data_IF_188851772324
#
_entry.id   IF_188851772324
#
_cell.length_a   1.000
_cell.length_b   1.000
_cell.length_c   1.000
_cell.angle_alpha   90.00
_cell.angle_beta   90.00
_cell.angle_gamma   90.00
#
_symmetry.space_group_name_H-M   'P 1'
#
loop_
_entity.id
_entity.type
_entity.pdbx_description
1 polymer ?
#
# COMPACT_ATOMS: atom_id res chain seq x y z
N UNK A 1 10.15 8.94 10.09
CA UNK A 1 11.22 7.92 10.16
C UNK A 1 12.54 8.67 9.11
N UNK A 2 13.64 8.47 10.23
CA UNK A 2 14.91 8.76 9.01
C UNK A 2 15.71 7.75 8.68
N UNK A 3 15.47 7.98 7.18
CA UNK A 3 16.50 6.81 6.86
C UNK A 3 17.51 8.03 5.45
N UNK A 4 18.74 7.26 4.84
CA UNK A 4 19.51 7.70 4.55
C UNK A 4 18.78 7.93 2.73
N UNK A 5 19.04 8.72 1.77
CA UNK A 5 18.37 8.19 0.61
C UNK A 5 19.33 8.61 -0.43
N UNK A 6 18.57 8.17 -1.66
CA UNK A 6 19.18 8.40 -3.19
C UNK A 6 20.18 9.24 -3.23
N UNK A 7 18.62 10.39 -3.11
CA UNK A 7 19.29 12.02 -3.51
C UNK A 7 19.83 12.34 -2.81
N UNK A 8 19.79 12.29 -1.33
CA UNK A 8 21.07 12.58 -0.69
C UNK A 8 22.48 12.45 -1.26
N UNK A 9 22.67 11.11 -1.31
CA UNK A 9 23.94 10.67 -1.92
C UNK A 9 24.28 11.23 -3.20
N UNK A 10 23.68 11.37 -4.04
CA UNK A 10 23.94 12.30 -5.17
C UNK A 10 23.75 13.60 -5.36
N UNK A 11 23.73 14.15 -4.26
CA UNK A 11 23.74 15.81 -3.86
C UNK A 11 25.51 15.63 -3.39
N UNK A 12 25.58 14.86 -2.66
CA UNK A 12 27.20 14.79 -2.36
C UNK A 12 27.79 13.94 -3.23
N UNK A 13 27.39 14.05 -4.42
CA UNK A 13 28.63 13.31 -5.42
C UNK A 13 29.34 11.67 -5.16
N UNK A 14 28.26 11.46 -4.11
CA UNK A 14 28.88 9.41 -3.46
C UNK A 14 28.36 8.74 -4.65
N UNK A 15 27.70 8.65 -5.86
CA UNK A 15 27.78 7.50 -6.82
C UNK A 15 28.52 7.34 -7.61
N UNK A 16 29.71 8.10 -8.66
CA UNK A 16 30.39 8.57 -9.40
C UNK A 16 31.04 7.13 -9.84
N UNK A 17 31.01 6.42 -10.19
CA UNK A 17 32.10 4.78 -10.67
C UNK A 17 31.72 3.79 -9.50
N UNK A 18 30.25 4.43 -8.62
CA UNK A 18 29.51 3.14 -7.50
C UNK A 18 29.27 2.02 -8.48
N UNK A 19 29.19 1.23 -7.60
CA UNK A 19 27.91 -0.12 -8.19
C UNK A 19 26.84 0.14 -7.06
N UNK A 20 25.65 0.15 -7.78
CA UNK A 20 24.29 0.28 -7.04
C UNK A 20 23.42 -0.37 -7.33
N UNK A 21 23.03 -1.11 -6.40
CA UNK A 21 22.23 -2.31 -6.43
C UNK A 21 20.70 -1.85 -5.81
N UNK A 22 20.01 -2.27 -6.79
CA UNK A 22 18.24 -1.30 -6.61
C UNK A 22 17.38 -2.90 -6.50
N UNK A 23 17.05 -2.31 -5.24
CA UNK A 23 15.91 -3.73 -5.10
C UNK A 23 14.40 -2.86 -5.61
N UNK A 24 14.21 -3.34 -6.70
CA UNK A 24 12.83 -2.49 -7.21
C UNK A 24 11.09 -3.29 -6.94
N UNK A 25 10.07 -3.16 -6.87
CA UNK A 25 8.81 -3.88 -7.00
C UNK A 25 8.28 -4.15 -8.28
N UNK A 26 9.35 -5.02 -9.11
CA UNK A 26 8.77 -5.49 -10.77
C UNK A 26 7.50 -6.06 -10.72
N UNK A 27 7.33 -7.05 -9.50
CA UNK A 27 6.17 -7.51 -9.89
C UNK A 27 4.82 -7.35 -10.80
N UNK A 28 4.92 -7.08 -12.04
CA UNK A 28 3.93 -6.71 -12.70
C UNK A 28 2.77 -8.15 -13.32
N UNK A 29 1.50 -8.11 -13.77
CA UNK A 29 1.08 -8.52 -14.32
C UNK A 29 1.07 -9.11 -15.34
N UNK A 30 0.88 -10.53 -15.40
CA UNK A 30 1.44 -10.78 -16.95
C UNK A 30 0.14 -11.85 -17.41
N UNK A 31 -0.54 -12.27 -18.72
CA UNK A 31 -1.18 -13.03 -19.14
C UNK A 31 -0.40 -14.36 -19.59
N UNK A 32 -1.11 -15.25 -20.29
CA UNK A 32 -0.95 -16.87 -19.96
C UNK A 32 0.06 -17.32 -20.96
N UNK A 33 0.52 -15.88 -21.75
CA UNK A 33 1.43 -15.85 -22.45
C UNK A 33 3.06 -15.43 -22.06
N UNK A 34 2.80 -14.88 -20.73
CA UNK A 34 4.21 -13.91 -20.47
C UNK A 34 4.22 -12.60 -20.77
N UNK A 35 2.94 -12.37 -21.59
CA UNK A 35 3.19 -10.56 -22.02
C UNK A 35 2.71 -10.20 -20.39
N UNK A 36 3.18 -8.58 -20.23
CA UNK A 36 3.00 -7.61 -19.84
C UNK A 36 1.51 -6.93 -19.94
N UNK A 37 0.72 -7.02 -18.73
CA UNK A 37 -0.49 -6.29 -19.25
C UNK A 37 -1.03 -5.18 -18.14
N UNK A 38 0.46 -4.47 -17.47
CA UNK A 38 0.33 -3.79 -17.00
C UNK A 38 1.50 -3.27 -16.15
N UNK A 39 2.38 -2.11 -16.69
CA UNK A 39 3.50 -1.68 -16.53
C UNK A 39 3.75 -0.67 -15.77
N UNK A 40 3.14 -0.32 -14.91
CA UNK A 40 2.81 1.03 -13.82
C UNK A 40 3.80 0.26 -12.90
N UNK A 41 4.08 -0.72 -12.51
CA UNK A 41 5.47 -0.34 -11.51
C UNK A 41 6.78 -0.61 -12.14
N UNK A 42 6.96 -0.90 -13.10
CA UNK A 42 8.00 -0.91 -14.25
C UNK A 42 8.03 0.37 -14.52
N UNK A 43 7.30 1.48 -15.04
CA UNK A 43 7.47 2.58 -14.94
C UNK A 43 7.36 3.73 -13.70
N UNK A 44 6.95 3.20 -12.31
CA UNK A 44 7.68 3.77 -10.83
C UNK A 44 8.83 3.58 -9.95
N UNK A 45 9.59 2.30 -11.27
CA UNK A 45 10.69 2.08 -10.90
C UNK A 45 12.04 3.18 -12.06
N UNK A 46 11.81 3.23 -12.78
CA UNK A 46 12.45 4.46 -14.16
C UNK A 46 13.44 5.58 -12.81
N UNK A 47 12.68 6.22 -12.40
CA UNK A 47 13.29 7.45 -11.81
C UNK A 47 14.47 7.13 -11.19
N UNK A 48 14.64 5.82 -10.23
CA UNK A 48 15.36 5.97 -9.39
C UNK A 48 16.75 4.95 -10.38
N UNK A 49 16.53 4.36 -11.12
CA UNK A 49 17.60 3.81 -12.14
C UNK A 49 18.09 4.90 -13.02
N UNK A 50 17.13 6.14 -13.42
CA UNK A 50 18.11 6.89 -13.96
C UNK A 50 18.86 7.70 -13.11
N UNK A 51 18.51 8.03 -12.41
CA UNK A 51 18.86 8.96 -10.95
C UNK A 51 20.32 8.59 -11.29
N UNK A 52 20.47 7.46 -10.65
CA UNK A 52 21.94 6.61 -10.61
C UNK A 52 22.45 6.47 -11.70
N UNK A 53 22.09 6.59 -13.03
CA UNK A 53 22.98 6.42 -13.52
C UNK A 53 23.45 7.37 -14.41
N UNK A 54 22.64 8.93 -14.37
CA UNK A 54 22.84 10.27 -14.54
C UNK A 54 24.29 10.61 -13.67
N UNK A 55 23.72 10.14 -12.78
CA UNK A 55 25.53 10.40 -11.65
C UNK A 55 26.86 9.12 -11.91
N UNK A 56 26.07 8.37 -13.27
CA UNK A 56 27.68 7.98 -13.51
C UNK A 56 28.08 6.60 -12.59
N UNK A 57 26.93 6.01 -11.87
CA UNK A 57 26.77 4.13 -11.27
C UNK A 57 26.43 3.25 -12.22
N UNK A 58 27.31 2.44 -11.99
CA UNK A 58 26.90 1.15 -12.65
C UNK A 58 26.06 0.37 -11.98
N UNK A 59 24.63 0.68 -12.60
CA UNK A 59 23.07 -0.24 -12.00
C UNK A 59 22.80 -1.52 -12.23
N UNK A 60 22.78 -2.47 -10.97
CA UNK A 60 22.02 -3.86 -11.28
C UNK A 60 20.61 -3.54 -10.62
N UNK A 61 19.75 -3.79 -11.06
CA UNK A 61 18.18 -3.89 -10.68
C UNK A 61 17.81 -5.30 -10.59
N UNK A 62 17.01 -5.64 -9.37
CA UNK A 62 16.39 -6.84 -9.36
C UNK A 62 15.07 -6.82 -8.54
N UNK A 63 14.47 -7.92 -8.85
CA UNK A 63 12.99 -8.12 -8.12
C UNK A 63 12.31 -9.61 -7.67
N UNK A 64 11.04 -9.11 -7.42
CA UNK A 64 10.26 -11.23 -7.37
C UNK A 64 9.81 -10.62 -8.36
N UNK A 65 9.18 -11.61 -9.09
CA UNK A 65 8.39 -11.85 -10.51
C UNK A 65 7.51 -13.47 -9.57
N UNK A 66 6.26 -13.07 -9.60
CA UNK A 66 5.42 -14.16 -9.11
C UNK A 66 5.57 -14.84 -7.58
N UNK A 67 5.69 -15.72 -7.37
CA UNK A 67 5.46 -17.51 -6.17
C UNK A 67 6.80 -18.19 -6.62
N UNK A 68 7.68 -18.03 -7.56
CA UNK A 68 8.48 -19.20 -7.78
C UNK A 68 8.76 -20.09 -6.50
N UNK A 69 8.98 -21.26 -7.23
CA UNK A 69 10.19 -22.82 -5.92
C UNK A 69 11.24 -22.06 -5.86
N UNK A 70 11.81 -21.59 -4.53
CA UNK A 70 13.46 -21.43 -4.58
C UNK A 70 14.47 -22.73 -5.05
N UNK A 71 15.46 -22.50 -5.44
CA UNK A 71 16.21 -23.67 -6.19
C UNK A 71 15.70 -24.13 -7.66
N UNK A 72 14.00 -23.96 -8.15
CA UNK A 72 13.58 -24.61 -9.17
C UNK A 72 13.06 -23.13 -10.15
N UNK A 73 14.08 -22.85 -11.18
CA UNK A 73 13.85 -21.89 -11.98
C UNK A 73 13.38 -22.62 -13.10
N UNK A 74 12.02 -21.58 -13.29
CA UNK A 74 11.16 -21.89 -14.46
C UNK A 74 10.97 -21.05 -15.44
N UNK A 75 11.40 -21.19 -16.96
CA UNK A 75 11.08 -19.72 -18.05
C UNK A 75 10.05 -18.84 -17.74
N UNK A 76 8.79 -19.42 -16.90
CA UNK A 76 7.78 -18.27 -16.69
C UNK A 76 8.00 -17.41 -15.50
N UNK A 77 9.25 -17.73 -14.76
CA UNK A 77 9.82 -16.95 -13.54
C UNK A 77 10.59 -15.50 -13.54
N UNK A 78 11.01 -15.57 -15.26
CA UNK A 78 11.82 -14.47 -15.61
C UNK A 78 11.61 -13.49 -15.98
N UNK A 79 12.34 -12.34 -15.07
CA UNK A 79 12.81 -11.14 -15.62
C UNK A 79 12.98 -10.88 -17.21
N UNK A 80 13.02 -11.32 -18.02
CA UNK A 80 12.94 -11.10 -19.37
C UNK A 80 12.30 -9.91 -19.93
N UNK A 81 10.85 -10.21 -20.27
CA UNK A 81 9.83 -9.03 -20.12
C UNK A 81 10.18 -8.20 -19.61
N UNK A 82 10.11 -8.06 -18.35
CA UNK A 82 10.94 -6.86 -17.51
C UNK A 82 11.99 -6.09 -18.09
N UNK A 83 12.80 -7.02 -17.86
CA UNK A 83 14.31 -6.54 -18.86
C UNK A 83 14.39 -5.56 -20.44
N UNK A 84 13.27 -6.19 -21.04
CA UNK A 84 13.06 -5.39 -22.19
C UNK A 84 12.09 -4.65 -22.04
N UNK A 85 11.20 -4.22 -20.93
CA UNK A 85 10.33 -3.11 -21.19
C UNK A 85 11.09 -2.21 -20.62
N UNK A 86 12.07 -2.07 -19.45
CA UNK A 86 13.10 -0.74 -18.86
C UNK A 86 14.06 -0.67 -20.26
N UNK A 87 14.39 -1.32 -21.10
CA UNK A 87 15.29 -1.39 -22.05
C UNK A 87 14.33 -0.28 -23.12
N UNK A 88 13.53 -0.45 -23.35
CA UNK A 88 12.62 0.00 -23.90
C UNK A 88 12.08 1.53 -23.38
N UNK A 89 11.80 2.08 -22.00
CA UNK A 89 11.47 2.56 -21.27
C UNK A 89 13.00 3.84 -21.32
N UNK A 90 14.55 3.29 -21.13
CA UNK A 90 15.52 4.19 -20.78
C UNK A 90 16.48 4.65 -22.32
N UNK A 91 15.41 3.89 -22.77
CA UNK A 91 16.30 3.83 -24.49
C UNK A 91 17.68 3.55 -24.76
N UNK A 92 17.57 2.67 -23.84
CA UNK A 92 19.49 1.90 -23.42
C UNK A 92 19.37 0.57 -23.48
N UNK A 93 20.40 -0.29 -24.09
CA UNK A 93 20.74 -1.62 -23.89
C UNK A 93 20.38 -2.18 -22.05
N UNK A 94 19.58 -3.67 -22.20
CA UNK A 94 19.49 -3.44 -20.83
C UNK A 94 19.33 -5.46 -20.63
N UNK A 95 20.62 -5.08 -20.93
CA UNK A 95 20.68 -7.24 -20.24
C UNK A 95 20.47 -8.35 -19.07
N UNK A 96 19.62 -8.81 -19.35
CA UNK A 96 19.55 -9.86 -18.13
C UNK A 96 20.77 -10.60 -17.95
N UNK A 97 20.77 -10.75 -16.21
CA UNK A 97 21.58 -11.17 -15.51
C UNK A 97 21.46 -12.74 -15.02
N UNK A 98 21.84 -13.69 -15.56
CA UNK A 98 21.15 -15.13 -14.64
C UNK A 98 22.47 -15.63 -13.55
N UNK A 99 21.90 -16.08 -12.52
CA UNK A 99 23.03 -16.47 -11.75
C UNK A 99 23.93 -15.43 -11.04
N UNK A 100 23.71 -14.71 -10.85
CA UNK A 100 24.18 -13.03 -10.91
C UNK A 100 24.92 -13.65 -9.12
N UNK A 101 24.27 -14.38 -8.55
CA UNK A 101 24.55 -14.10 -6.84
C UNK A 101 25.72 -14.19 -6.66
N UNK A 102 27.32 -14.71 -7.31
CA UNK A 102 28.57 -15.42 -7.32
C UNK A 102 29.22 -14.56 -7.87
N UNK A 103 28.38 -13.29 -9.08
CA UNK A 103 29.73 -12.30 -9.68
C UNK A 103 28.36 -11.39 -9.97
N UNK A 104 29.00 -10.06 -10.96
CA UNK A 104 27.99 -9.57 -12.14
C UNK A 104 29.14 -8.71 -12.54
N UNK A 105 29.37 -8.40 -13.98
CA UNK A 105 30.19 -7.78 -14.35
C UNK A 105 29.22 -6.59 -14.88
N UNK A 106 29.31 -5.12 -14.34
CA UNK A 106 28.52 -3.99 -14.86
C UNK A 106 29.49 -2.86 -15.30
N UNK A 107 29.49 -1.94 -16.44
CA UNK A 107 30.15 -0.19 -16.32
C UNK A 107 29.32 0.51 -15.61
N UNK A 108 30.16 1.71 -15.48
CA UNK A 108 29.31 2.73 -15.08
C UNK A 108 28.49 3.51 -16.16
N UNK A 109 27.46 3.69 -16.22
CA UNK A 109 26.64 4.08 -17.10
C UNK A 109 25.99 3.24 -17.45
N UNK A 110 25.65 2.17 -17.54
CA UNK A 110 25.15 0.97 -17.96
C UNK A 110 24.32 0.22 -16.47
N UNK A 111 22.65 -0.02 -17.21
CA UNK A 111 22.04 -0.88 -16.53
C UNK A 111 21.93 -2.28 -16.95
N UNK A 112 22.10 -3.81 -15.64
CA UNK A 112 21.63 -4.70 -16.08
C UNK A 112 20.21 -5.70 -14.92
N UNK A 113 19.18 -5.76 -15.19
CA UNK A 113 18.57 -7.19 -14.50
C UNK A 113 18.95 -8.09 -14.46
N UNK A 114 18.80 -7.96 -12.62
CA UNK A 114 19.42 -9.45 -12.40
C UNK A 114 17.70 -10.27 -11.82
N UNK A 115 18.47 -11.40 -12.91
CA UNK A 115 17.28 -12.28 -12.31
C UNK A 115 16.45 -12.48 -11.34
N UNK A 116 15.09 -12.92 -11.45
CA UNK A 116 13.78 -12.95 -10.21
C UNK A 116 14.77 -13.49 -8.85
N UNK A 117 14.92 -12.57 -7.83
CA UNK A 117 15.48 -13.15 -6.59
C UNK A 117 14.69 -13.85 -6.24
N UNK A 118 13.98 -14.44 -6.09
CA UNK A 118 12.87 -15.47 -5.06
C UNK A 118 13.60 -16.67 -5.78
N UNK A 119 13.62 -16.94 -6.95
CA UNK A 119 14.93 -18.18 -7.63
C UNK A 119 15.66 -18.66 -6.22
N UNK A 120 16.83 -17.49 -5.74
CA UNK A 120 17.64 -18.15 -5.14
C UNK A 120 17.31 -18.70 -3.74
N UNK A 121 17.91 -20.17 -3.42
CA UNK A 121 17.53 -20.32 -1.94
C UNK A 121 18.21 -19.55 -0.87
N UNK A 122 17.11 -19.31 -0.12
CA UNK A 122 17.56 -18.40 1.32
C UNK A 122 17.25 -16.82 1.11
N UNK A 123 16.11 -16.14 -0.45
CA UNK A 123 15.84 -15.19 -0.69
C UNK A 123 14.66 -15.16 0.49
N UNK A 124 13.69 -15.96 1.23
CA UNK A 124 12.36 -15.58 1.55
C UNK A 124 12.85 -15.86 2.95
N UNK A 125 13.95 -16.53 3.56
CA UNK A 125 14.39 -17.02 4.84
C UNK A 125 15.20 -15.53 5.12
N UNK A 126 15.73 -14.89 4.59
CA UNK A 126 16.91 -13.69 4.87
C UNK A 126 17.39 -14.49 5.20
N UNK A 127 18.33 -15.29 4.62
CA UNK A 127 19.55 -16.27 4.67
C UNK A 127 20.51 -15.26 4.57
N UNK A 128 22.05 -15.17 5.91
CA UNK A 128 22.59 -13.94 6.39
C UNK A 128 23.72 -13.96 5.08
N UNK A 129 24.09 -15.69 4.47
CA UNK A 129 24.94 -15.90 3.48
C UNK A 129 25.06 -15.45 2.53
N UNK A 130 23.37 -15.44 2.16
CA UNK A 130 23.26 -15.19 0.41
C UNK A 130 22.83 -13.68 0.31
N UNK A 131 22.33 -12.67 1.68
CA UNK A 131 22.61 -11.94 1.71
C UNK A 131 23.96 -11.07 2.03
N UNK A 132 25.21 -11.31 2.38
CA UNK A 132 26.36 -11.53 2.22
C UNK A 132 26.94 -11.32 0.96
N UNK A 133 26.52 -12.21 0.38
CA UNK A 133 26.90 -12.40 -1.42
C UNK A 133 26.81 -11.28 -1.92
N UNK A 134 25.42 -11.15 -2.00
CA UNK A 134 24.69 -9.97 -2.55
C UNK A 134 25.54 -8.85 -1.91
N UNK A 135 25.36 -8.35 -0.99
CA UNK A 135 26.31 -7.04 -0.34
C UNK A 135 27.21 -6.94 -1.23
N UNK A 136 28.50 -7.76 -1.75
CA UNK A 136 29.57 -8.00 -1.61
C UNK A 136 29.34 -7.90 -3.69
N UNK A 137 28.41 -7.78 -4.19
CA UNK A 137 28.54 -6.88 -5.67
C UNK A 137 27.68 -5.56 -5.27
N UNK A 138 27.42 -4.97 -4.56
CA UNK A 138 27.54 -3.24 -4.34
C UNK A 138 28.45 -2.65 -3.60
N UNK A 139 28.63 -1.36 -3.81
CA UNK A 139 29.03 -0.39 -3.28
C UNK A 139 27.77 0.37 -2.22
N UNK A 140 26.79 0.53 -3.18
CA UNK A 140 25.42 0.83 -2.21
C UNK A 140 24.17 0.57 -2.63
N UNK A 141 23.77 0.04 -1.48
CA UNK A 141 22.58 -0.90 -1.75
C UNK A 141 21.01 -0.03 -1.76
N UNK A 142 20.31 -0.21 -2.58
CA UNK A 142 19.24 0.74 -2.30
C UNK A 142 17.91 0.48 -2.67
N UNK A 143 17.02 0.34 -1.83
CA UNK A 143 15.99 -0.13 -1.69
C UNK A 143 14.41 0.56 -2.04
N UNK A 144 14.12 0.32 -3.07
CA UNK A 144 13.05 1.60 -3.74
C UNK A 144 11.83 0.47 -3.45
N UNK A 145 11.13 -0.55 -2.73
CA UNK A 145 9.61 -1.57 -2.93
C UNK A 145 9.12 -1.16 -1.70
N UNK A 146 8.81 -0.19 -1.54
CA UNK A 146 7.96 -0.31 -0.36
C UNK A 146 6.80 -1.27 -0.32
N UNK A 147 6.28 -1.75 -1.45
CA UNK A 147 5.08 -2.99 -1.20
C UNK A 147 5.28 -4.10 -0.94
N UNK A 148 7.14 -4.36 -0.55
CA UNK A 148 7.67 -5.75 0.41
C UNK A 148 8.48 -5.40 1.46
N UNK A 149 8.33 -4.07 1.77
CA UNK A 149 9.02 -3.86 2.90
C UNK A 149 8.14 -3.76 4.58
N UNK A 150 7.23 -4.77 4.39
CA UNK A 150 6.63 -5.86 5.56
C UNK A 150 7.22 -6.80 5.67
N UNK A 151 8.46 -7.69 4.38
CA UNK A 151 8.81 -8.78 4.42
C UNK A 151 10.24 -8.71 4.88
N UNK A 152 10.61 -9.61 6.03
CA UNK A 152 12.53 -9.64 5.94
C UNK A 152 12.97 -10.60 4.93
N UNK A 153 13.36 -10.63 3.81
CA UNK A 153 13.60 -11.16 3.05
C UNK A 153 15.43 -10.51 2.75
N UNK A 154 16.10 -11.84 1.92
CA UNK A 154 17.45 -11.53 1.55
C UNK A 154 17.62 -10.20 0.49
N UNK A 155 16.92 -9.81 -0.02
CA UNK A 155 17.13 -8.82 -1.04
C UNK A 155 16.28 -7.47 -0.76
N UNK A 156 15.49 -7.36 0.46
CA UNK A 156 14.92 -6.15 1.29
C UNK A 156 15.20 -6.00 2.58
N UNK A 157 16.43 -6.80 3.29
CA UNK A 157 16.04 -6.33 4.69
C UNK A 157 18.10 -7.17 4.80
N UNK A 158 18.23 -8.47 4.43
CA UNK A 158 19.58 -9.29 5.07
C UNK A 158 20.35 -8.46 3.89
N UNK A 159 20.55 -8.18 2.63
CA UNK A 159 21.80 -7.02 1.96
C UNK A 159 21.47 -5.68 2.75
N UNK A 160 20.94 -4.73 3.51
CA UNK A 160 20.99 -3.81 3.64
C UNK A 160 21.79 -3.84 5.06
N UNK A 161 21.99 -4.79 5.97
CA UNK A 161 22.50 -5.32 6.87
C UNK A 161 23.97 -5.04 6.57
N UNK A 162 24.24 -5.86 5.39
CA UNK A 162 26.20 -6.20 5.12
C UNK A 162 26.60 -5.16 3.73
N UNK A 163 25.84 -4.06 2.96
CA UNK A 163 26.06 -3.60 2.63
C UNK A 163 26.88 -2.14 2.89
N UNK A 164 28.02 -1.67 2.36
CA UNK A 164 28.16 -0.30 2.85
C UNK A 164 27.82 0.53 2.97
N UNK A 165 27.24 0.99 2.20
CA UNK A 165 25.64 1.81 2.47
C UNK A 165 24.38 0.83 1.76
N UNK A 166 23.60 1.58 2.68
CA UNK A 166 21.87 1.32 2.37
C UNK A 166 21.00 2.50 2.68
N UNK A 167 20.46 3.15 1.43
CA UNK A 167 19.65 3.57 1.52
C UNK A 167 18.10 3.16 0.86
N UNK A 168 16.97 4.46 0.79
CA UNK A 168 15.69 4.53 0.30
C UNK A 168 16.06 5.47 -0.97
N UNK A 169 15.51 4.43 -1.86
CA UNK A 169 15.00 5.24 -3.49
C UNK A 169 14.22 5.92 -3.70
N UNK A 170 13.57 6.69 -4.21
CA UNK A 170 12.95 7.56 -4.21
C UNK A 170 11.50 7.48 -4.01
N UNK A 171 10.86 6.40 -4.30
CA UNK A 171 9.89 5.50 -4.16
C UNK A 171 9.01 5.63 -2.83
N UNK A 172 10.54 4.86 -2.46
CA UNK A 172 9.86 4.14 -0.80
C UNK A 172 10.63 5.33 -0.02
N UNK A 173 10.93 6.70 -0.38
CA UNK A 173 11.38 7.43 0.22
C UNK A 173 10.11 8.79 0.50
N UNK A 174 9.70 8.55 -0.74
CA UNK A 174 7.88 9.01 -0.69
C UNK A 174 7.00 8.61 0.10
N UNK A 175 6.58 7.33 -0.40
CA UNK A 175 6.31 6.49 0.62
C UNK A 175 6.32 6.50 2.29
N UNK A 176 7.43 6.38 2.95
CA UNK A 176 7.77 7.14 4.61
C UNK A 176 7.61 8.34 4.61
N UNK A 177 7.48 9.46 3.53
CA UNK A 177 7.26 10.69 3.96
C UNK A 177 5.72 10.77 4.00
N UNK A 178 5.00 10.49 3.00
CA UNK A 178 3.19 10.34 3.22
C UNK A 178 2.73 10.09 4.34
N UNK A 179 3.23 8.44 4.93
CA UNK A 179 3.01 8.23 6.03
C UNK A 179 3.26 8.52 7.46
N UNK A 180 4.42 9.42 7.09
CA UNK A 180 4.94 10.18 8.43
C UNK A 180 4.17 10.99 8.45
N UNK A 181 3.62 12.02 7.54
CA UNK A 181 2.69 12.77 7.31
C UNK A 181 1.42 12.58 7.98
N UNK A 182 0.78 11.73 7.49
CA UNK A 182 0.00 10.56 7.54
C UNK A 182 -0.58 10.51 9.32
N UNK A 183 0.00 9.98 9.79
CA UNK A 183 0.39 8.96 10.86
C UNK A 183 1.50 9.83 11.88
N UNK A 184 2.55 9.84 11.84
CA UNK A 184 3.42 10.38 12.66
C UNK A 184 3.20 11.59 13.55
N UNK A 185 3.07 12.61 12.72
CA UNK A 185 2.90 13.98 12.43
C UNK A 185 1.40 14.74 11.71
N UNK A 186 0.32 14.37 12.21
CA UNK A 186 -0.65 14.61 10.77
C UNK A 186 -1.04 15.91 11.48
N UNK A 187 -1.56 16.75 10.72
CA UNK A 187 -2.88 17.84 11.04
C UNK A 187 -3.79 17.72 11.53
N UNK A 188 -4.35 18.00 12.39
CA UNK A 188 -5.97 17.64 13.27
C UNK A 188 -6.59 18.40 12.37
N UNK A 189 -7.77 18.31 12.54
CA UNK A 189 -8.38 16.83 12.70
C UNK A 189 -8.11 15.76 11.74
N UNK A 190 -7.48 14.13 12.43
CA UNK A 190 -7.47 13.42 11.62
C UNK A 190 -8.22 12.21 11.49
N UNK A 191 -9.05 12.33 10.32
CA UNK A 191 -9.63 11.02 10.12
C UNK A 191 -9.53 9.73 9.34
N UNK A 192 -9.72 8.80 9.49
CA UNK A 192 -9.26 7.63 9.41
C UNK A 192 -10.72 6.79 8.76
N UNK A 193 -10.79 5.98 7.48
CA UNK A 193 -11.61 5.68 6.78
C UNK A 193 -11.06 4.56 6.72
N UNK A 194 -12.06 3.04 7.45
CA UNK A 194 -11.65 2.11 7.32
C UNK A 194 -12.81 1.42 6.93
N UNK A 195 -12.82 1.03 6.19
CA UNK A 195 -14.01 -0.04 5.59
C UNK A 195 -13.54 -1.27 4.47
N UNK A 196 -14.53 -2.09 4.42
CA UNK A 196 -14.57 -3.44 4.13
C UNK A 196 -15.65 -4.71 4.56
N UNK A 197 -15.28 -5.80 3.95
CA UNK A 197 -16.63 -7.14 4.45
C UNK A 197 -16.42 -7.58 5.98
N UNK A 198 -14.99 -7.62 6.14
CA UNK A 198 -14.78 -8.03 7.87
C UNK A 198 -14.21 -7.65 9.18
N UNK A 199 -14.84 -7.42 9.82
CA UNK A 199 -14.06 -6.78 11.00
C UNK A 199 -12.47 -7.12 11.20
N UNK A 200 -12.92 -9.13 10.86
CA UNK A 200 -11.33 -9.67 11.65
C UNK A 200 -10.60 -9.13 10.63
N UNK A 201 -10.53 -9.23 9.75
CA UNK A 201 -9.42 -9.15 8.80
C UNK A 201 -8.68 -7.46 8.90
N UNK A 202 -9.41 -6.57 9.47
CA UNK A 202 -9.20 -5.50 9.76
C UNK A 202 -9.12 -5.17 11.28
N UNK A 203 -9.30 -6.08 12.23
CA UNK A 203 -9.45 -5.40 13.38
C UNK A 203 -7.97 -4.42 13.96
N UNK A 204 -7.08 -5.23 14.13
CA UNK A 204 -5.15 -4.44 14.70
C UNK A 204 -5.62 -3.18 13.91
N UNK A 205 -5.94 -2.95 12.64
CA UNK A 205 -5.79 -2.04 12.11
C UNK A 205 -7.12 -0.65 12.94
N UNK A 206 -8.28 -0.96 13.04
CA UNK A 206 -8.96 -0.68 14.01
C UNK A 206 -8.54 -0.11 15.13
N UNK A 207 -8.60 -1.23 16.06
CA UNK A 207 -7.58 -0.97 17.36
C UNK A 207 -6.28 0.10 16.79
N UNK A 208 -5.64 -0.11 16.39
CA UNK A 208 -4.43 1.00 16.32
C UNK A 208 -4.72 2.47 15.73
N UNK A 209 -5.90 2.71 14.80
CA UNK A 209 -6.30 3.83 14.74
C UNK A 209 -7.53 4.52 15.30
N UNK A 210 -7.56 3.77 16.49
CA UNK A 210 -8.79 4.64 17.42
C UNK A 210 -7.89 4.97 18.87
N UNK A 211 -6.48 4.69 18.90
CA UNK A 211 -5.70 5.20 19.41
C UNK A 211 -5.59 6.57 18.75
N UNK A 212 -5.31 7.01 17.51
CA UNK A 212 -4.50 7.99 17.08
C UNK A 212 -5.49 9.28 16.53
N UNK A 213 -6.78 8.57 16.11
CA UNK A 213 -7.27 9.58 14.93
C UNK A 213 -8.53 10.08 15.76
N UNK A 214 -9.00 10.80 15.44
CA UNK A 214 -10.56 12.03 15.58
C UNK A 214 -11.48 11.53 15.18
N UNK A 215 -11.40 10.97 14.15
CA UNK A 215 -12.97 9.98 13.60
C UNK A 215 -12.38 9.01 12.78
N UNK A 216 -12.90 8.10 13.45
CA UNK A 216 -13.08 6.72 12.35
C UNK A 216 -14.30 6.11 11.91
N UNK A 217 -14.15 6.31 10.62
CA UNK A 217 -15.09 6.45 9.67
C UNK A 217 -15.11 4.78 9.65
N UNK A 218 -16.50 3.94 9.63
CA UNK A 218 -16.23 2.55 8.87
C UNK A 218 -17.45 2.62 7.98
N UNK A 219 -16.97 1.74 7.11
CA UNK A 219 -18.03 0.96 6.09
C UNK A 219 -18.27 -0.28 5.71
N UNK A 220 -18.96 -0.50 5.04
CA UNK A 220 -19.60 -2.51 4.37
C UNK A 220 -20.05 -3.22 5.69
N UNK A 221 -18.93 -4.09 5.73
CA UNK A 221 -19.78 -5.51 6.47
C UNK A 221 -19.44 -4.96 7.78
N UNK A 222 -18.02 -4.39 7.87
CA UNK A 222 -17.61 -3.61 9.14
C UNK A 222 -18.20 -2.74 9.55
N UNK A 223 -19.38 -1.47 9.19
CA UNK A 223 -19.93 -0.46 9.62
C UNK A 223 -21.12 -1.42 10.34
N UNK A 224 -21.81 -2.38 9.41
CA UNK A 224 -22.53 -3.36 9.87
C UNK A 224 -22.58 -3.87 11.25
N UNK A 225 -21.50 -3.98 11.33
CA UNK A 225 -21.33 -5.29 12.85
C UNK A 225 -20.89 -3.35 13.79
N UNK A 226 -20.77 -2.72 13.50
CA UNK A 226 -20.57 -1.63 14.46
C UNK A 226 -22.02 -1.03 15.17
N UNK A 227 -22.66 -0.59 13.92
CA UNK A 227 -24.51 -0.89 13.96
C UNK A 227 -25.20 -1.47 14.98
N UNK A 228 -24.85 -2.82 14.73
CA UNK A 228 -24.93 -3.81 15.83
C UNK A 228 -24.63 -3.71 17.15
N UNK A 229 -23.56 -3.33 17.14
CA UNK A 229 -22.75 -3.28 18.77
C UNK A 229 -23.44 -1.75 19.31
N UNK A 230 -23.78 -0.94 18.40
CA UNK A 230 -24.81 0.38 18.91
C UNK A 230 -26.72 -0.26 19.18
N UNK A 231 -26.89 -1.39 18.98
CA UNK A 231 -28.29 -2.23 18.72
C UNK A 231 -29.45 -2.14 18.16
N UNK A 232 -28.48 -0.97 16.33
CA UNK A 232 -29.27 -0.97 15.14
C UNK A 232 -29.94 -2.56 14.70
N UNK A 233 -31.17 -2.85 14.22
CA UNK A 233 -31.08 -3.69 13.49
C UNK A 233 -29.78 -3.52 11.73
N UNK A 234 -29.89 -4.98 11.44
CA UNK A 234 -29.16 -5.07 10.55
C UNK A 234 -29.69 -5.78 10.06
N UNK A 235 -30.36 -6.84 9.80
CA UNK A 235 -31.53 -7.76 8.72
C UNK A 235 -30.35 -8.80 8.60
N UNK A 236 -30.56 -9.40 7.07
CA UNK A 236 -29.46 -10.42 7.13
C UNK A 236 -28.60 -9.50 6.70
N UNK A 237 -28.05 -8.36 6.58
CA UNK A 237 -26.57 -7.95 6.54
C UNK A 237 -25.63 -8.72 6.54
N UNK A 238 -24.15 -8.48 5.65
CA UNK A 238 -22.94 -8.84 6.14
C UNK A 238 -22.59 -8.22 7.42
N UNK A 239 -22.48 -9.26 8.43
CA UNK A 239 -21.58 -8.61 9.91
C UNK A 239 -20.96 -9.89 10.24
N UNK A 240 -19.99 -9.86 11.38
CA UNK A 240 -19.15 -10.62 12.56
C UNK A 240 -19.98 -10.28 13.78
N UNK A 241 -20.83 -11.12 14.45
CA UNK A 241 -21.86 -11.24 15.47
C UNK A 241 -20.65 -11.86 16.15
N UNK A 242 -19.49 -12.34 16.52
CA UNK A 242 -18.36 -12.82 17.33
C UNK A 242 -17.81 -11.74 17.95
N UNK A 243 -17.73 -10.45 16.90
CA UNK A 243 -16.66 -9.39 17.17
C UNK A 243 -17.17 -7.94 17.44
N UNK A 244 -18.54 -8.15 17.29
CA UNK A 244 -19.77 -6.59 18.15
C UNK A 244 -19.35 -6.62 19.30
N UNK A 245 -18.64 -6.95 20.69
CA UNK A 245 -18.15 -7.05 21.38
C UNK A 245 -16.90 -5.70 21.25
N UNK A 246 -16.20 -6.39 20.39
CA UNK A 246 -14.86 -5.74 19.79
C UNK A 246 -15.14 -4.41 19.34
N UNK A 247 -16.08 -4.27 18.04
CA UNK A 247 -16.60 -2.88 17.98
C UNK A 247 -16.83 -2.11 18.98
N UNK A 248 -17.97 -2.69 19.93
CA UNK A 248 -18.37 -1.63 20.79
C UNK A 248 -16.88 -1.48 21.79
N UNK A 249 -15.95 -2.03 22.37
CA UNK A 249 -14.92 -1.62 22.70
C UNK A 249 -14.01 -0.50 22.29
N UNK A 250 -13.67 -0.39 20.77
CA UNK A 250 -13.57 0.77 20.11
C UNK A 250 -14.47 1.91 20.09
N UNK A 251 -15.82 1.82 20.00
CA UNK A 251 -16.51 2.49 19.82
C UNK A 251 -16.46 3.55 21.46
N UNK A 252 -16.97 2.91 22.90
CA UNK A 252 -16.30 3.56 24.03
C UNK A 252 -15.18 4.05 24.20
N UNK A 253 -13.68 3.07 23.63
CA UNK A 253 -12.24 3.78 24.07
C UNK A 253 -12.38 5.05 22.72
N UNK A 254 -13.11 5.19 21.80
CA UNK A 254 -12.96 6.81 20.85
C UNK A 254 -13.69 7.56 21.77
N UNK A 255 -14.90 7.03 22.03
CA UNK A 255 -15.61 8.37 23.13
C UNK A 255 -15.23 8.77 24.04
N UNK A 256 -14.46 8.33 24.95
CA UNK A 256 -13.61 8.45 26.06
C UNK A 256 -12.61 9.63 25.78
N UNK A 257 -11.84 9.41 24.64
CA UNK A 257 -11.07 10.06 24.89
C UNK A 257 -11.64 11.80 23.65
N UNK A 258 -12.69 11.56 23.60
CA UNK A 258 -13.28 12.82 22.72
C UNK A 258 -13.62 12.54 21.07
N UNK A 259 -13.08 11.49 21.09
CA UNK A 259 -12.73 10.96 19.27
C UNK A 259 -14.43 10.87 19.17
N UNK A 260 -14.52 10.35 17.79
CA UNK A 260 -16.02 9.52 17.20
C UNK A 260 -15.81 8.63 16.43
N UNK A 261 -16.59 7.78 16.31
CA UNK A 261 -17.19 6.57 15.51
C UNK A 261 -18.20 7.36 14.88
N UNK A 262 -18.31 8.05 13.11
CA UNK A 262 -20.00 8.49 12.99
C UNK A 262 -20.94 6.94 12.70
N UNK A 263 -21.99 6.65 13.13
CA UNK A 263 -22.50 5.58 13.11
C UNK A 263 -23.55 5.78 12.21
N UNK A 264 -23.80 5.62 10.81
CA UNK A 264 -24.98 5.54 10.09
C UNK A 264 -26.17 5.51 10.54
N UNK A 265 -27.24 6.92 10.06
CA UNK A 265 -28.59 7.42 10.59
C UNK A 265 -29.41 7.18 9.50
N UNK A 266 -28.86 6.71 8.57
CA UNK A 266 -29.63 5.82 7.23
C UNK A 266 -28.75 5.15 6.71
N UNK A 267 -29.07 4.33 5.45
CA UNK A 267 -28.72 3.22 4.93
C UNK A 267 -29.54 3.37 3.35
N UNK A 268 -28.44 2.04 2.74
CA UNK A 268 -28.94 1.63 1.20
C UNK A 268 -29.47 0.42 1.60
N UNK A 269 -30.58 -0.04 1.19
CA UNK A 269 -30.98 -1.66 1.45
C UNK A 269 -31.19 -2.57 0.35
N UNK A 270 -30.98 -3.51 0.12
CA UNK A 270 -31.68 -4.29 -0.83
C UNK A 270 -32.47 -5.92 -0.32
N UNK A 271 -32.94 -6.61 -1.18
CA UNK A 271 -33.09 -7.78 -0.36
C UNK A 271 -32.33 -8.80 -0.93
N UNK A 272 -31.25 -8.90 -1.88
CA UNK A 272 -30.57 -9.77 -2.49
C UNK A 272 -29.49 -8.69 -3.07
N UNK A 273 -28.06 -9.56 -3.14
CA UNK A 273 -26.65 -8.86 -3.74
C UNK A 273 -26.43 -9.32 -5.06
N UNK A 274 -27.08 -8.40 -5.50
CA UNK A 274 -27.44 -8.45 -6.87
C UNK A 274 -27.10 -6.81 -7.49
N UNK A 275 -26.02 -7.06 -8.90
CA UNK A 275 -26.29 -5.45 -9.46
C UNK A 275 -27.54 -5.22 -9.91
N UNK A 276 -28.97 -6.04 -10.00
CA UNK A 276 -30.11 -5.40 -10.83
C UNK A 276 -30.97 -5.43 -9.28
N UNK A 277 -30.53 -5.24 -8.22
CA UNK A 277 -31.44 -5.27 -6.98
C UNK A 277 -31.61 -4.24 -7.01
N UNK A 278 -33.11 -3.52 -6.15
CA UNK A 278 -33.56 -2.42 -6.27
C UNK A 278 -33.12 -1.97 -4.60
N UNK A 279 -32.83 -1.06 -4.85
CA UNK A 279 -31.91 -0.14 -3.85
C UNK A 279 -32.68 0.60 -3.18
N UNK A 280 -32.77 0.54 -1.83
CA UNK A 280 -34.26 1.02 -1.23
C UNK A 280 -33.43 2.01 -0.01
N UNK A 281 -33.54 3.60 0.05
CA UNK A 281 -33.18 4.23 1.46
C UNK A 281 -34.24 4.20 2.31
N UNK A 282 -33.00 3.71 3.92
CA UNK A 282 -33.63 3.45 4.96
C UNK A 282 -33.35 4.04 6.23
N UNK A 283 -34.12 5.08 7.33
CA UNK A 283 -33.34 5.08 8.42
C UNK A 283 -32.72 3.76 8.88
N UNK A 284 -31.61 4.18 9.61
CA UNK A 284 -30.98 2.45 10.30
C UNK A 284 -31.67 2.46 11.44
N UNK A 285 -32.48 2.11 12.01
CA UNK A 285 -33.40 2.53 13.01
C UNK A 285 -34.86 1.35 12.05
N UNK A 286 -34.82 1.43 11.11
CA UNK A 286 -36.09 0.55 10.04
C UNK A 286 -35.72 -0.43 8.81
N UNK A 287 -34.43 -1.02 9.59
CA UNK A 287 -33.95 -1.70 8.69
C UNK A 287 -34.79 -3.22 9.23
N UNK A 288 -35.39 -3.70 7.75
CA UNK A 288 -36.14 -5.06 8.22
C UNK A 288 -35.18 -6.04 8.43
N UNK A 289 -35.60 -7.27 8.73
CA UNK A 289 -34.95 -8.42 8.85
C UNK A 289 -34.50 -9.53 7.91
N UNK A 290 -34.95 -9.43 6.67
CA UNK A 290 -35.03 -9.24 4.94
C UNK A 290 -33.54 -8.85 4.30
N UNK A 291 -33.83 -7.51 5.05
CA UNK A 291 -32.84 -6.18 4.04
C UNK A 291 -31.57 -6.49 4.42
N UNK A 292 -30.51 -6.30 3.17
CA UNK A 292 -29.28 -6.17 3.00
C UNK A 292 -28.86 -5.19 2.84
N UNK A 293 -27.61 -4.24 3.94
CA UNK A 293 -27.14 -3.63 3.97
C UNK A 293 -26.17 -2.93 3.08
N UNK A 294 -26.34 -2.17 1.98
CA UNK A 294 -24.77 -2.30 0.75
C UNK A 294 -24.32 -1.28 0.69
N UNK A 295 -24.94 0.07 0.98
CA UNK A 295 -24.37 1.40 1.19
C UNK A 295 -24.74 1.81 1.93
N UNK A 296 -24.40 2.83 2.64
CA UNK A 296 -24.51 3.99 3.34
C UNK A 296 -25.76 4.84 3.16
N UNK A 297 -26.17 5.66 3.78
CA UNK A 297 -27.54 6.74 3.00
C UNK A 297 -26.88 8.09 2.61
N UNK A 298 -28.05 8.70 1.99
CA UNK A 298 -27.11 10.15 1.55
C UNK A 298 -27.14 10.94 2.70
N UNK A 299 -27.80 11.14 3.77
CA UNK A 299 -27.82 11.83 5.00
C UNK A 299 -26.44 11.35 5.53
N UNK A 300 -26.17 10.48 5.67
CA UNK A 300 -25.23 9.62 6.35
C UNK A 300 -23.72 10.16 5.20
N UNK A 301 -24.04 9.91 4.37
CA UNK A 301 -22.96 10.40 3.03
C UNK A 301 -22.47 11.56 3.18
N UNK A 302 -23.37 12.75 3.22
CA UNK A 302 -23.65 14.13 3.40
C UNK A 302 -23.09 14.41 4.56
N UNK A 303 -22.86 13.91 6.00
CA UNK A 303 -22.36 14.26 7.47
C UNK A 303 -21.10 13.79 7.39
N UNK A 304 -20.83 13.02 6.44
CA UNK A 304 -19.20 12.40 6.58
C UNK A 304 -18.47 12.94 5.21
N UNK A 305 -18.86 13.57 4.62
CA UNK A 305 -18.31 14.31 3.71
C UNK A 305 -18.22 15.89 3.96
N UNK A 306 -19.26 16.59 5.20
CA UNK A 306 -18.76 17.66 5.95
C UNK A 306 -17.62 17.47 7.12
N UNK A 307 -17.43 16.47 7.16
CA UNK A 307 -16.26 16.14 8.57
C UNK A 307 -14.70 16.07 7.83
N UNK A 308 -15.00 15.37 6.47
CA UNK A 308 -13.32 15.23 5.52
C UNK A 308 -13.48 16.68 4.78
N UNK A 309 -14.08 17.47 4.42
CA UNK A 309 -14.03 19.12 4.45
C UNK A 309 -13.21 19.48 5.30
N UNK A 310 -13.31 19.36 6.53
CA UNK A 310 -12.47 20.18 7.53
C UNK A 310 -11.77 19.45 8.42
N UNK A 311 -11.29 18.25 7.74
CA UNK A 311 -10.11 17.31 8.06
C UNK A 311 -8.99 17.83 8.13
N UNK A 312 -7.86 17.74 8.62
CA UNK A 312 -5.95 18.05 8.63
C UNK A 312 -5.37 17.11 7.94
N UNK A 313 -6.05 15.74 7.86
CA UNK A 313 -5.31 14.48 7.64
C UNK A 313 -6.40 13.95 7.91
N UNK A 314 -6.65 13.25 5.89
CA UNK A 314 -7.56 12.04 6.03
C UNK A 314 -6.55 10.61 5.92
N UNK A 315 -6.89 9.21 6.37
CA UNK A 315 -6.12 8.03 5.36
C UNK A 315 -7.48 7.76 5.21
N UNK A 316 -6.74 7.32 4.09
CA UNK A 316 -8.67 6.35 3.46
C UNK A 316 -8.04 4.82 2.87
N UNK A 317 -8.88 3.49 3.22
CA UNK A 317 -8.64 2.59 3.25
C UNK A 317 -9.84 1.12 3.16
N UNK A 318 -10.48 1.35 1.59
CA UNK A 318 -11.84 0.87 1.63
C UNK A 318 -13.40 1.75 0.92
N UNK A 319 -13.94 1.05 0.27
CA UNK A 319 -15.23 2.19 0.22
C UNK A 319 -16.32 1.63 1.36
N UNK A 320 -17.17 2.70 1.05
CA UNK A 320 -18.38 2.62 1.88
C UNK A 320 -19.15 1.56 1.74
N UNK A 321 -19.71 0.96 0.31
CA UNK A 321 -20.63 0.29 0.24
C UNK A 321 -20.00 -0.04 -1.12
N UNK A 322 -20.93 -1.61 -1.61
CA UNK A 322 -20.98 -2.49 -2.88
C UNK A 322 -20.93 -1.34 -4.22
N UNK A 323 -19.78 -0.51 -4.16
CA UNK A 323 -19.22 0.33 -5.17
C UNK A 323 -19.43 0.23 -6.69
N UNK A 324 -19.18 -1.57 -7.16
CA UNK A 324 -19.03 -1.90 -8.45
C UNK A 324 -20.67 -2.02 -8.66
N UNK A 325 -21.82 -2.00 -7.95
CA UNK A 325 -22.96 -1.89 -8.42
C UNK A 325 -23.72 -0.33 -8.27
N UNK A 326 -24.03 0.67 -9.56
CA UNK A 326 -24.07 1.73 -9.38
C UNK A 326 -24.86 2.88 -8.35
N UNK A 327 -25.65 1.62 -8.24
CA UNK A 327 -26.59 2.11 -7.29
C UNK A 327 -27.00 2.04 -5.45
N UNK A 328 -25.64 1.01 -5.46
CA UNK A 328 -24.98 0.86 -4.12
C UNK A 328 -23.69 1.82 -4.07
N UNK A 329 -22.94 2.53 -4.67
CA UNK A 329 -21.87 3.12 -5.40
C UNK A 329 -22.17 4.89 -4.60
N UNK A 330 -22.84 5.10 -4.64
CA UNK A 330 -23.59 6.80 -3.91
C UNK A 330 -22.47 6.84 -2.39
N UNK A 331 -21.93 6.15 -1.69
CA UNK A 331 -21.53 6.92 -0.37
C UNK A 331 -19.95 6.62 -0.64
N UNK A 332 -19.64 5.85 -1.48
CA UNK A 332 -18.41 5.96 -2.00
C UNK A 332 -17.47 7.12 -2.45
N UNK A 333 -19.09 7.65 -3.56
CA UNK A 333 -18.67 8.57 -4.46
C UNK A 333 -18.85 9.60 -3.79
N UNK A 334 -19.55 10.17 -2.93
CA UNK A 334 -19.42 11.42 -2.03
C UNK A 334 -18.79 11.48 -1.20
N UNK A 335 -17.98 10.28 -0.84
CA UNK A 335 -16.61 10.26 0.11
C UNK A 335 -15.56 10.81 -0.86
N UNK A 336 -14.93 10.23 -1.80
CA UNK A 336 -14.28 10.40 -2.35
C UNK A 336 -14.49 11.85 -2.76
N UNK A 337 -15.25 12.08 -3.90
CA UNK A 337 -15.49 13.95 -4.37
C UNK A 337 -15.55 14.79 -2.81
N UNK A 338 -15.76 14.14 -1.86
CA UNK A 338 -14.92 15.31 -0.42
C UNK A 338 -13.86 15.04 -0.78
N UNK A 339 -13.37 14.29 -0.29
CA UNK A 339 -11.35 13.88 -0.02
C UNK A 339 -10.86 15.22 -1.29
N UNK A 340 -11.26 14.95 -2.44
CA UNK A 340 -10.98 15.44 -3.65
C UNK A 340 -11.00 16.98 -3.39
N UNK A 341 -12.25 17.42 -3.13
CA UNK A 341 -12.15 19.02 -2.30
C UNK A 341 -11.66 19.10 -0.87
N UNK A 342 -11.06 18.55 0.36
CA UNK A 342 -11.15 18.84 0.72
C UNK A 342 -9.03 19.36 0.48
N UNK A 343 -9.02 20.43 1.80
CA UNK A 343 -7.18 20.82 1.93
C UNK A 343 -6.62 20.06 2.71
N UNK A 344 -7.14 18.76 3.04
CA UNK A 344 -6.39 18.16 3.94
C UNK A 344 -5.36 17.18 3.00
N UNK A 345 -4.01 17.10 4.21
CA UNK A 345 -3.47 15.99 3.13
C UNK A 345 -4.11 14.63 3.42
N UNK A 346 -4.46 14.00 2.25
CA UNK A 346 -4.69 12.43 1.95
C UNK A 346 -3.98 11.45 1.43
N UNK A 347 -3.88 10.43 2.26
CA UNK A 347 -3.10 9.01 1.87
C UNK A 347 -4.54 8.10 1.33
N UNK A 348 -4.25 7.05 0.54
CA UNK A 348 -5.11 6.62 -0.09
C UNK A 348 -4.27 4.88 -0.42
N UNK A 349 -4.68 3.70 0.26
CA UNK A 349 -3.95 2.51 -0.24
C UNK A 349 -4.93 1.18 -0.21
N UNK A 350 -4.77 0.54 -0.85
CA UNK A 350 -5.26 -0.78 -0.66
C UNK A 350 -6.04 -0.77 -1.94
N UNK A 351 -6.57 -2.18 -2.77
CA UNK A 351 -6.77 -2.54 -4.34
C UNK A 351 -8.21 -1.82 -4.13
N UNK A 352 -8.97 -1.66 -3.47
CA UNK A 352 -10.31 -1.32 -3.53
C UNK A 352 -10.57 -0.37 -3.76
N UNK A 353 -9.23 0.66 -2.73
CA UNK A 353 -9.73 2.16 -2.53
C UNK A 353 -9.11 2.70 -3.63
N UNK A 354 -8.02 1.57 -4.38
CA UNK A 354 -7.30 2.51 -5.67
C UNK A 354 -8.68 2.38 -7.00
N UNK A 355 -9.52 0.98 -6.77
CA UNK A 355 -10.40 0.76 -7.64
C UNK A 355 -11.70 1.98 -7.50
N UNK A 356 -11.73 1.97 -6.66
CA UNK A 356 -12.67 3.30 -6.23
C UNK A 356 -11.97 5.07 -7.01
N UNK A 357 -10.89 5.09 -6.17
CA UNK A 357 -10.01 6.64 -7.32
C UNK A 357 -10.55 5.79 -8.80
N UNK A 358 -10.07 5.63 -9.00
CA UNK A 358 -10.49 5.09 -10.78
C UNK A 358 -11.62 5.34 -11.39
N UNK A 359 -11.77 4.77 -10.48
CA UNK A 359 -14.02 5.21 -10.94
C UNK A 359 -14.72 6.46 -10.89
N UNK A 360 -14.13 6.93 -9.82
CA UNK A 360 -14.48 8.23 -9.69
C UNK A 360 -13.94 9.45 -9.92
N UNK A 361 -12.96 9.26 -10.80
CA UNK A 361 -11.48 9.87 -11.49
C UNK A 361 -11.03 11.12 -10.65
N UNK A 362 -10.74 10.83 -9.42
CA UNK A 362 -9.66 11.60 -8.53
C UNK A 362 -8.44 10.95 -7.65
N UNK A 363 -7.79 10.71 -8.96
CA UNK A 363 -6.29 10.62 -9.07
C UNK A 363 -5.25 11.78 -8.53
N UNK A 364 -5.72 12.39 -9.13
CA UNK A 364 -4.93 13.42 -9.05
C UNK A 364 -5.28 14.69 -7.78
N UNK A 365 -6.07 14.48 -7.55
CA UNK A 365 -6.92 15.58 -6.09
C UNK A 365 -6.62 14.81 -4.80
N UNK A 366 -6.63 13.40 -4.98
CA UNK A 366 -5.76 12.23 -3.25
C UNK A 366 -4.26 12.91 -3.29
N UNK A 367 -3.97 13.84 -2.26
CA UNK A 367 -2.44 13.86 -1.67
C UNK A 367 -1.55 12.69 -2.28
N UNK A 368 -1.78 11.67 -1.90
CA UNK A 368 -0.81 10.76 -1.96
C UNK A 368 -1.60 9.43 -2.32
N UNK A 369 -1.50 8.48 -3.21
CA UNK A 369 -1.72 7.16 -3.24
C UNK A 369 -0.34 5.83 -3.59
N UNK A 370 -0.76 5.23 -1.82
CA UNK A 370 -0.07 4.52 -1.68
C UNK A 370 -0.04 2.98 -2.70
N UNK A 371 1.32 2.87 -2.77
CA UNK A 371 1.21 1.36 -4.03
C UNK A 371 1.74 0.56 -3.06
N UNK A 372 1.91 0.71 -1.52
CA UNK A 372 2.26 -0.57 -1.12
C UNK A 372 1.36 -1.83 -0.48
N UNK A 373 0.04 -1.97 -0.48
CA UNK A 373 -0.36 -2.79 -0.57
C UNK A 373 -0.50 -3.25 0.65
N UNK A 374 -0.27 -4.46 0.67
CA UNK A 374 -0.19 -4.99 1.99
C UNK A 374 1.25 -4.46 3.73
N UNK A 375 2.12 -3.84 2.79
CA UNK A 375 3.01 -2.94 3.77
C UNK A 375 2.23 -1.87 4.32
N UNK A 376 1.37 -1.48 3.66
CA UNK A 376 0.51 -0.08 3.91
C UNK A 376 -0.22 -0.37 4.84
N UNK A 377 -0.97 -1.71 4.88
CA UNK A 377 -2.05 -2.30 5.87
C UNK A 377 -0.99 -2.43 6.86
N UNK A 378 -0.40 -3.15 6.97
CA UNK A 378 0.96 -3.67 8.35
C UNK A 378 1.45 -2.04 9.08
N UNK A 379 1.10 -0.93 8.35
CA UNK A 379 2.00 0.31 8.72
C UNK A 379 0.77 1.14 8.96
N UNK A 380 -0.34 0.64 8.75
CA UNK A 380 -1.88 0.99 9.52
C UNK A 380 -2.06 0.49 10.73
N UNK A 381 -1.52 -0.70 11.02
CA UNK A 381 -1.75 -1.45 12.47
C UNK A 381 -0.82 -1.77 13.38
N UNK A 382 -0.06 -0.51 12.89
CA UNK A 382 1.34 0.14 13.93
C UNK A 382 2.07 -0.74 13.67
N UNK A 383 2.52 -1.82 12.97
CA UNK A 383 3.53 -2.91 12.84
C UNK A 383 4.94 -2.09 12.42
N UNK A 384 6.48 -2.50 12.60
CA UNK A 384 7.54 -2.27 12.04
C UNK A 384 7.39 -3.20 10.81
N UNK A 385 8.16 -1.92 9.90
CA UNK A 385 8.34 -2.53 8.48
C UNK A 385 9.78 -2.83 8.40
N UNK A 386 10.15 -4.20 8.60
CA UNK A 386 11.62 -4.92 8.77
C UNK A 386 12.67 -4.44 8.05
N UNK A 387 11.85 -4.35 6.66
CA UNK A 387 12.65 -3.20 5.41
C UNK A 387 13.14 -1.98 5.52
N UNK A 388 11.97 -1.11 6.53
CA UNK A 388 12.52 -0.21 6.90
C UNK A 388 13.09 0.30 8.09
N UNK A 389 13.09 -0.49 9.25
CA UNK A 389 13.51 -0.42 10.34
C UNK A 389 15.52 -0.92 10.00
N UNK A 390 15.55 -1.82 9.20
CA UNK A 390 16.98 -1.74 8.86
C UNK A 390 17.73 -0.67 8.28
N UNK A 391 16.94 0.35 7.44
CA UNK A 391 17.74 1.38 6.82
C UNK A 391 17.59 2.41 7.73
N UNK A 392 16.96 2.56 8.98
CA UNK A 392 16.71 3.65 9.87
C UNK A 392 17.69 3.57 10.50
N UNK A 393 18.17 1.85 10.91
CA UNK A 393 19.19 1.29 12.02
C UNK A 393 20.88 1.75 11.60
N UNK A 394 20.88 1.68 10.21
CA UNK A 394 21.79 2.20 9.12
C UNK A 394 22.23 3.42 8.95
N UNK A 395 21.26 4.48 8.95
CA UNK A 395 21.46 5.77 8.71
C UNK A 395 21.96 6.49 10.24
N UNK A 396 21.63 5.70 11.75
CA UNK A 396 22.13 5.56 12.52
C UNK A 396 23.56 5.23 12.88
N UNK A 397 24.31 4.80 11.81
CA UNK A 397 25.31 4.76 12.16
C UNK A 397 25.95 3.04 12.38
#
# INVERSE_FOLDING_TARGET
MNVLTLTQLIADNALQGKRVFIRSDLNVPQDDTGKITDDTRIRASIPAIEMALKAGAAVMVTSHLGRPTEGDFKPSDSLKPVAERIAELLGQAVELKQNWVDGVAVAAGQVVVLENCRVNVGEKKNDDALAQKMAALCDIYVNDAFGTSHRAEATTHGIAKYAPIAVAGPLLAAELDALGKALLAPKKPLAAIVAGSKVSTKLTILESLSDKVDQLIVGGGIANTFMAAMGLPIGKSLAEPDLIADAKKIIDKMTARGASVPIPTDVVCAKEFSKDAVATVKKSTEVEADDMILDIGPDTAAAIAAQLLTAGTIVWNGPMGVFEFDQFGNGTKVLAQAIARSQAFSIAGGGDTLAAIAKYNISDEVSYISTGGGAFLEFLEGKELPAVAILEARAKG
#
